data_IF_163596273900
#
_entry.id   IF_163596273900
#
_cell.length_a   1.000
_cell.length_b   1.000
_cell.length_c   1.000
_cell.angle_alpha   90.00
_cell.angle_beta   90.00
_cell.angle_gamma   90.00
#
_symmetry.space_group_name_H-M   'P 1'
#
loop_
_entity.id
_entity.type
_entity.pdbx_description
1 polymer ?
#
# COMPACT_ATOMS: atom_id res chain seq x y z
N UNK A 1 10.49 -11.36 6.30
CA UNK A 1 9.08 -10.81 5.36
C UNK A 1 8.19 -11.88 6.42
N UNK A 2 8.46 -12.77 6.93
CA UNK A 2 7.77 -13.89 7.68
C UNK A 2 7.37 -12.85 8.83
N UNK A 3 8.21 -12.29 9.77
CA UNK A 3 8.69 -11.19 10.90
C UNK A 3 7.58 -10.21 10.24
N UNK A 4 7.97 -9.56 9.51
CA UNK A 4 6.72 -8.52 8.87
C UNK A 4 5.50 -8.28 8.95
N UNK A 5 5.16 -9.70 8.65
CA UNK A 5 3.41 -10.16 7.72
C UNK A 5 2.95 -10.34 9.51
N UNK A 6 3.95 -10.97 10.10
CA UNK A 6 3.18 -10.81 11.60
C UNK A 6 3.09 -10.44 12.70
N UNK A 7 4.01 -9.20 12.67
CA UNK A 7 4.17 -8.16 13.67
C UNK A 7 3.25 -6.98 12.74
N UNK A 8 2.67 -7.06 11.98
CA UNK A 8 1.98 -5.95 11.44
C UNK A 8 0.28 -6.18 12.46
N UNK A 9 -0.42 -7.51 12.41
CA UNK A 9 -1.21 -8.05 12.49
C UNK A 9 -1.33 -7.84 14.16
N UNK A 10 -0.01 -8.60 15.20
CA UNK A 10 0.12 -8.51 16.14
C UNK A 10 0.01 -7.30 16.59
N UNK A 11 1.32 -6.29 16.69
CA UNK A 11 1.27 -4.80 17.09
C UNK A 11 0.15 -3.76 16.56
N UNK A 12 -1.21 -4.07 15.20
CA UNK A 12 -2.02 -3.62 15.13
C UNK A 12 -3.14 -3.94 16.35
N UNK A 13 -3.27 -5.14 16.89
CA UNK A 13 -3.92 -5.68 17.63
C UNK A 13 -3.69 -4.87 19.13
N UNK A 14 -2.65 -4.99 19.41
CA UNK A 14 -1.62 -4.10 20.64
C UNK A 14 -2.01 -2.62 20.55
N UNK A 15 -2.40 -2.11 19.56
CA UNK A 15 -2.20 -0.74 19.11
C UNK A 15 -3.66 -0.48 19.68
N UNK A 16 -4.77 -1.03 18.59
CA UNK A 16 -6.20 -0.81 19.04
C UNK A 16 -6.50 -1.08 21.03
N UNK A 17 -5.25 -1.95 21.48
CA UNK A 17 -5.99 -2.01 22.89
C UNK A 17 -5.26 -0.83 23.63
N UNK A 18 -4.26 -0.64 23.49
CA UNK A 18 -3.29 0.03 24.65
C UNK A 18 -3.17 1.36 24.20
N UNK A 19 -3.00 1.61 22.69
CA UNK A 19 -3.29 3.27 22.08
C UNK A 19 -2.06 3.06 21.57
N UNK A 20 -2.02 4.10 20.16
CA UNK A 20 -1.07 4.59 19.25
C UNK A 20 0.17 4.84 19.54
N UNK A 21 0.27 5.74 20.67
CA UNK A 21 1.73 6.14 21.11
C UNK A 21 2.53 5.43 22.01
N UNK A 22 1.82 4.37 22.92
CA UNK A 22 2.82 3.46 23.02
C UNK A 22 2.71 2.34 22.99
N UNK A 23 2.26 1.82 21.59
CA UNK A 23 2.40 0.74 20.93
C UNK A 23 3.92 1.06 19.61
N UNK A 24 3.77 2.71 19.30
CA UNK A 24 5.17 3.19 18.17
C UNK A 24 6.16 3.03 18.98
N UNK A 25 6.16 3.63 20.48
CA UNK A 25 7.06 3.44 21.03
C UNK A 25 8.00 2.24 21.79
N UNK A 26 7.26 1.53 22.18
CA UNK A 26 7.78 -0.18 21.85
C UNK A 26 8.13 -0.69 20.89
N UNK A 27 7.28 -0.77 19.61
CA UNK A 27 8.13 -0.81 18.35
C UNK A 27 9.40 -0.06 18.17
N UNK A 28 9.56 0.87 18.22
CA UNK A 28 10.69 1.50 18.05
C UNK A 28 11.78 0.98 18.86
N UNK A 29 11.51 0.80 20.42
CA UNK A 29 12.67 0.36 21.18
C UNK A 29 12.96 -1.16 21.16
N UNK A 30 12.08 -1.99 20.42
CA UNK A 30 12.03 -3.55 20.21
C UNK A 30 13.31 -3.14 18.80
N UNK A 31 12.59 -2.70 17.75
CA UNK A 31 13.21 -2.30 16.21
C UNK A 31 15.04 -1.97 16.68
N UNK A 32 15.05 -1.03 17.47
CA UNK A 32 16.36 -0.39 18.28
C UNK A 32 17.15 -1.45 18.94
N UNK A 33 16.28 -2.20 19.42
CA UNK A 33 17.66 -3.07 20.57
C UNK A 33 17.52 -4.59 20.02
N UNK A 34 17.10 -4.82 19.00
CA UNK A 34 16.36 -6.10 18.09
C UNK A 34 17.72 -5.86 17.43
N UNK A 35 17.83 -4.35 16.71
CA UNK A 35 18.71 -4.76 15.34
C UNK A 35 20.55 -4.58 15.93
N UNK A 36 20.37 -3.94 16.93
CA UNK A 36 21.73 -3.61 17.80
C UNK A 36 22.04 -5.04 18.15
N UNK A 37 21.39 -5.89 18.56
CA UNK A 37 21.83 -7.24 19.17
C UNK A 37 21.61 -8.17 17.60
N UNK A 38 21.38 -7.85 16.25
CA UNK A 38 21.72 -8.58 15.44
C UNK A 38 23.00 -8.43 14.90
N UNK A 39 23.08 -7.44 15.10
CA UNK A 39 24.60 -7.24 14.85
C UNK A 39 25.36 -7.22 15.30
N UNK A 40 26.03 -7.97 16.52
CA UNK A 40 26.49 -8.56 17.65
C UNK A 40 26.44 -9.94 17.67
N UNK A 41 25.89 -10.87 16.89
CA UNK A 41 25.49 -12.19 17.00
C UNK A 41 27.00 -12.81 16.03
N UNK A 42 27.04 -14.08 16.51
CA UNK A 42 28.23 -14.75 15.79
C UNK A 42 27.35 -15.76 14.89
N UNK A 43 26.22 -16.56 15.60
CA UNK A 43 25.30 -17.61 15.54
C UNK A 43 24.25 -17.06 14.60
N UNK A 44 23.97 -17.88 12.99
CA UNK A 44 23.21 -17.71 12.20
C UNK A 44 21.85 -17.86 12.59
N UNK A 45 21.70 -19.12 13.47
CA UNK A 45 20.25 -18.97 13.70
C UNK A 45 19.84 -17.98 14.91
N UNK A 46 20.32 -17.82 15.92
CA UNK A 46 20.52 -16.26 16.79
C UNK A 46 20.01 -15.26 15.64
N UNK A 47 21.01 -14.83 14.68
CA UNK A 47 20.97 -13.95 13.51
C UNK A 47 19.02 -13.78 13.27
N UNK A 48 19.04 -15.01 12.03
CA UNK A 48 17.17 -15.05 11.51
C UNK A 48 16.62 -14.66 12.73
N UNK A 49 16.79 -15.52 13.97
CA UNK A 49 15.89 -15.01 14.93
C UNK A 49 15.00 -13.78 15.43
N UNK A 50 16.52 -12.73 15.83
CA UNK A 50 16.34 -11.53 15.65
C UNK A 50 16.37 -10.53 14.67
N UNK A 51 16.63 -11.28 13.09
CA UNK A 51 16.20 -10.37 12.35
C UNK A 51 14.52 -10.24 11.46
N UNK A 52 13.97 -11.75 11.80
CA UNK A 52 12.12 -11.63 12.12
C UNK A 52 11.84 -10.95 13.42
N UNK A 53 11.92 -10.81 14.54
CA UNK A 53 11.55 -9.87 15.34
C UNK A 53 11.93 -8.68 15.00
N UNK A 54 13.05 -8.45 14.57
CA UNK A 54 13.53 -6.92 14.65
C UNK A 54 12.09 -6.43 12.95
N UNK A 55 12.14 -7.52 11.86
CA UNK A 55 11.19 -6.90 10.62
C UNK A 55 9.81 -6.50 11.78
N UNK A 56 9.36 -7.71 12.47
CA UNK A 56 8.30 -7.31 12.99
C UNK A 56 7.92 -5.85 13.75
N UNK A 57 9.02 -5.93 14.38
CA UNK A 57 8.71 -4.24 15.09
C UNK A 57 8.91 -3.52 14.32
N UNK A 58 9.99 -3.53 13.14
CA UNK A 58 9.73 -2.25 12.16
C UNK A 58 8.68 -2.03 11.69
N UNK A 59 8.02 -3.17 10.78
CA UNK A 59 6.37 -2.92 10.33
C UNK A 59 5.32 -2.59 11.19
N UNK A 60 5.35 -2.89 12.69
CA UNK A 60 4.86 -2.74 13.52
C UNK A 60 4.74 -0.94 13.72
N UNK A 61 5.92 -0.34 13.67
CA UNK A 61 6.48 0.86 13.66
C UNK A 61 5.75 1.81 12.62
N UNK A 62 6.03 1.22 11.42
CA UNK A 62 5.30 2.18 10.28
C UNK A 62 4.13 1.77 10.61
N UNK A 63 3.23 0.51 11.08
CA UNK A 63 1.71 0.79 10.88
C UNK A 63 1.29 1.47 11.98
N UNK A 64 1.36 1.81 12.99
CA UNK A 64 1.39 2.30 14.04
C UNK A 64 1.60 3.73 13.86
N UNK A 65 2.63 4.25 13.73
CA UNK A 65 2.90 5.43 13.47
C UNK A 65 2.01 5.99 11.85
N UNK A 66 1.69 5.24 11.11
CA UNK A 66 0.91 5.91 9.97
C UNK A 66 -0.55 6.00 10.43
N UNK A 67 -1.14 5.32 11.13
CA UNK A 67 -2.05 5.30 11.94
C UNK A 67 -2.81 6.24 12.93
N UNK A 68 -1.42 6.66 13.42
CA UNK A 68 -1.27 7.55 14.23
C UNK A 68 -1.52 9.27 13.59
N UNK A 69 -0.72 9.17 12.49
CA UNK A 69 -0.44 10.51 11.51
C UNK A 69 -1.95 10.65 11.13
N UNK A 70 -2.35 9.80 10.32
CA UNK A 70 -3.61 9.85 10.05
C UNK A 70 -4.70 10.40 10.95
N UNK A 71 -4.69 9.88 12.62
CA UNK A 71 -5.70 10.19 13.26
C UNK A 71 -5.32 11.39 14.28
N UNK A 72 -4.80 12.29 14.09
CA UNK A 72 -4.42 13.31 14.44
C UNK A 72 -4.30 14.52 13.51
N UNK A 73 -4.64 13.95 12.18
CA UNK A 73 -5.25 15.12 11.24
C UNK A 73 -6.55 15.34 10.88
N UNK A 74 -7.16 16.37 10.38
CA UNK A 74 -8.39 16.54 10.07
C UNK A 74 -8.52 15.81 8.70
N UNK A 75 -9.88 15.65 8.07
CA UNK A 75 -9.95 14.65 6.50
C UNK A 75 -9.30 15.12 5.73
N UNK A 76 -9.36 16.82 5.70
CA UNK A 76 -8.77 17.66 4.44
C UNK A 76 -7.06 17.18 3.95
N UNK A 77 -6.52 16.71 5.54
CA UNK A 77 -4.99 16.67 5.30
C UNK A 77 -4.53 15.40 5.30
N UNK A 78 -5.61 13.95 5.32
CA UNK A 78 -5.20 12.87 5.78
C UNK A 78 -4.86 12.27 4.03
N UNK A 79 -5.04 12.49 3.09
CA UNK A 79 -4.30 12.61 1.66
C UNK A 79 -3.00 12.99 1.60
N UNK A 80 -2.36 14.10 1.85
CA UNK A 80 -1.02 14.65 2.18
C UNK A 80 -0.31 13.95 3.07
N UNK A 81 -0.87 13.82 4.31
CA UNK A 81 -0.45 12.98 5.10
C UNK A 81 0.16 11.76 4.49
N UNK A 82 -0.57 11.17 3.87
CA UNK A 82 -0.40 9.95 3.36
C UNK A 82 0.70 9.59 2.69
N UNK A 83 0.58 10.58 1.33
CA UNK A 83 1.70 11.11 0.22
C UNK A 83 2.81 10.88 0.68
N UNK A 84 2.69 11.83 2.14
CA UNK A 84 4.33 12.50 2.42
C UNK A 84 4.63 10.97 3.10
N UNK A 85 4.33 10.08 3.90
CA UNK A 85 4.74 8.96 4.32
C UNK A 85 5.28 8.12 3.02
N UNK A 86 4.31 7.83 1.92
CA UNK A 86 4.88 7.29 0.89
C UNK A 86 6.44 7.57 0.42
N UNK A 87 6.26 9.10 0.00
CA UNK A 87 7.72 9.73 -0.10
C UNK A 87 8.91 9.77 0.75
N UNK A 88 8.62 9.28 2.14
CA UNK A 88 9.47 8.88 3.19
C UNK A 88 10.18 8.17 2.67
N UNK A 89 9.72 6.63 2.35
CA UNK A 89 10.04 5.43 1.94
C UNK A 89 11.33 5.26 0.91
N UNK A 90 10.93 6.62 -0.25
CA UNK A 90 11.92 6.59 -1.20
C UNK A 90 13.25 7.46 -0.85
N UNK A 91 12.90 8.38 0.19
CA UNK A 91 13.86 8.83 0.57
C UNK A 91 14.96 8.40 1.64
N UNK A 92 14.17 7.09 2.65
CA UNK A 92 14.36 6.55 3.30
C UNK A 92 16.06 5.34 2.33
N UNK A 93 15.09 4.46 1.26
CA UNK A 93 16.21 4.42 0.71
C UNK A 93 17.33 4.93 -0.47
N UNK A 94 17.43 6.08 -0.60
CA UNK A 94 18.48 6.74 -0.70
C UNK A 94 19.29 7.14 0.66
N UNK A 95 18.71 7.68 1.22
CA UNK A 95 19.43 7.49 2.89
C UNK A 95 20.70 6.09 2.79
N UNK A 96 19.73 4.59 3.29
CA UNK A 96 20.33 3.53 2.92
C UNK A 96 21.34 3.37 2.43
N UNK A 97 21.28 3.83 0.52
CA UNK A 97 22.36 3.23 -0.75
C UNK A 97 23.61 4.32 0.04
N UNK A 98 23.07 5.67 0.36
CA UNK A 98 24.45 6.47 0.50
C UNK A 98 25.24 5.65 2.04
N UNK A 99 24.34 5.64 3.20
CA UNK A 99 25.46 4.79 4.20
C UNK A 99 26.20 3.47 3.55
N UNK A 100 25.11 2.80 3.12
CA UNK A 100 26.05 1.60 2.54
C UNK A 100 27.54 1.47 1.77
N UNK A 101 26.74 2.91 0.93
CA UNK A 101 28.64 2.94 0.03
C UNK A 101 29.75 3.13 1.06
N UNK A 102 28.92 4.07 2.03
CA UNK A 102 30.44 4.47 2.53
C UNK A 102 30.51 3.17 4.14
N UNK A 103 29.81 2.41 4.70
CA UNK A 103 29.52 1.78 5.27
C UNK A 103 29.48 -0.19 4.52
N UNK A 104 30.80 -0.36 4.45
CA UNK A 104 30.64 -1.53 3.64
C UNK A 104 30.49 -2.93 4.61
N UNK A 105 30.93 -2.65 5.80
CA UNK A 105 30.23 -4.08 6.53
C UNK A 105 28.71 -3.96 7.08
N UNK A 106 27.78 -5.03 6.92
CA UNK A 106 26.52 -4.62 7.06
C UNK A 106 26.37 -4.30 8.75
N UNK A 107 27.31 -5.21 9.69
CA UNK A 107 27.48 -4.59 11.40
C UNK A 107 27.46 -3.32 11.51
N UNK A 108 28.36 -2.58 10.90
CA UNK A 108 28.45 -1.34 10.90
C UNK A 108 27.43 -0.24 10.30
N UNK A 109 26.52 -0.85 9.32
CA UNK A 109 25.81 -0.02 8.53
C UNK A 109 24.48 -0.19 9.64
N UNK A 110 24.23 -0.89 10.30
CA UNK A 110 23.37 -1.53 11.26
C UNK A 110 23.09 -0.93 12.30
N UNK A 111 24.55 -1.21 12.70
CA UNK A 111 24.87 0.11 14.26
C UNK A 111 24.34 1.71 13.66
N UNK A 112 24.77 1.77 12.74
CA UNK A 112 24.58 3.10 12.42
C UNK A 112 23.02 4.17 12.23
N UNK A 113 22.54 3.10 11.22
CA UNK A 113 21.18 3.07 11.46
C UNK A 113 20.18 3.35 12.32
N UNK A 114 20.53 1.68 13.54
CA UNK A 114 20.39 2.28 14.72
C UNK A 114 20.71 3.39 15.97
N UNK A 115 21.65 3.80 15.36
CA UNK A 115 22.39 5.03 15.89
C UNK A 115 21.11 6.46 15.48
N UNK A 116 21.18 6.86 14.47
CA UNK A 116 20.44 7.48 13.49
C UNK A 116 18.91 7.47 13.83
N UNK A 117 18.27 6.23 14.51
CA UNK A 117 17.11 5.79 14.84
C UNK A 117 17.15 6.53 16.54
N UNK A 118 17.67 6.28 16.96
CA UNK A 118 17.88 6.53 18.40
C UNK A 118 17.32 7.89 18.87
N UNK A 119 17.59 9.10 18.07
CA UNK A 119 17.03 10.10 18.51
C UNK A 119 15.79 10.61 18.85
N UNK A 120 14.65 9.40 17.84
CA UNK A 120 13.66 9.24 18.27
C UNK A 120 12.71 8.58 18.92
N UNK A 121 13.49 8.09 20.10
CA UNK A 121 12.75 7.94 21.48
C UNK A 121 12.42 9.24 21.97
N UNK A 122 12.72 10.61 21.52
CA UNK A 122 11.73 11.64 22.09
C UNK A 122 10.70 11.71 21.63
N UNK A 123 9.98 10.66 20.58
CA UNK A 123 9.02 10.55 20.97
C UNK A 123 7.86 9.75 21.92
N UNK A 124 8.53 9.35 22.73
CA UNK A 124 7.49 9.45 23.95
C UNK A 124 6.75 10.39 24.46
N UNK A 125 7.85 11.95 24.65
CA UNK A 125 7.37 12.90 25.34
C UNK A 125 6.70 13.79 23.97
N UNK A 126 7.12 13.91 22.92
CA UNK A 126 6.57 14.75 21.66
C UNK A 126 5.46 14.22 20.93
N UNK A 127 4.92 12.94 20.80
CA UNK A 127 3.77 12.43 20.11
C UNK A 127 2.62 11.93 21.18
N UNK A 128 1.64 13.09 20.46
CA UNK A 128 0.45 12.89 21.48
C UNK A 128 -0.37 11.33 21.17
N UNK A 129 -1.19 10.75 21.86
CA UNK A 129 -2.30 10.03 21.93
C UNK A 129 -3.21 10.66 20.43
N UNK A 130 -3.69 9.44 19.82
CA UNK A 130 -4.88 9.36 18.80
C UNK A 130 -5.63 10.06 19.57
N UNK A 131 -6.44 11.24 19.38
CA UNK A 131 -7.93 11.31 20.01
C UNK A 131 -9.37 10.57 19.89
N UNK A 132 -9.40 9.91 18.41
CA UNK A 132 -9.96 9.18 17.80
C UNK A 132 -10.03 7.97 18.85
N UNK A 133 -8.83 7.56 19.27
CA UNK A 133 -8.83 6.27 20.34
C UNK A 133 -9.28 6.34 21.79
N UNK A 134 -9.01 7.65 21.77
CA UNK A 134 -8.76 8.41 23.45
C UNK A 134 -10.66 8.45 23.32
N UNK A 135 -11.20 9.29 22.59
CA UNK A 135 -13.07 8.74 22.52
C UNK A 135 -13.19 7.30 22.23
N UNK A 136 -12.91 6.68 21.88
CA UNK A 136 -13.67 5.50 21.65
C UNK A 136 -13.63 4.44 22.80
N UNK A 137 -12.34 4.47 23.43
CA UNK A 137 -11.63 4.09 24.98
C UNK A 137 -12.47 4.94 26.14
N UNK A 138 -13.36 5.95 25.69
CA UNK A 138 -14.18 7.03 27.02
C UNK A 138 -13.49 7.82 27.48
N UNK A 139 -11.92 7.90 27.18
CA UNK A 139 -11.28 9.69 27.83
C UNK A 139 -11.34 10.23 27.24
N UNK A 140 -12.29 10.83 27.74
CA UNK A 140 -12.87 12.28 27.07
C UNK A 140 -12.00 13.31 27.59
N UNK A 141 -11.61 13.26 28.98
CA UNK A 141 -10.82 14.15 29.13
C UNK A 141 -9.00 14.67 28.53
N UNK A 142 -8.77 13.34 28.50
CA UNK A 142 -7.49 13.50 27.58
C UNK A 142 -7.64 13.85 26.11
N UNK A 143 -8.63 13.54 26.16
CA UNK A 143 -8.69 13.28 23.93
C UNK A 143 -9.13 15.07 23.72
N UNK A 144 -9.74 16.12 24.98
CA UNK A 144 -9.94 16.94 25.25
C UNK A 144 -8.58 17.73 25.04
N UNK A 145 -7.71 17.47 25.70
CA UNK A 145 -6.09 18.07 25.72
C UNK A 145 -5.36 17.97 25.02
N UNK A 146 -5.57 17.08 24.03
CA UNK A 146 -4.43 16.48 22.87
C UNK A 146 -5.31 17.63 21.83
N UNK A 147 -6.71 17.59 21.54
CA UNK A 147 -7.03 18.61 20.88
C UNK A 147 -7.13 19.91 21.07
N UNK A 148 -6.93 20.40 22.62
CA UNK A 148 -6.41 21.96 22.97
C UNK A 148 -5.36 21.76 22.74
N UNK A 149 -3.98 21.40 22.97
CA UNK A 149 -3.07 21.33 22.42
C UNK A 149 -2.90 21.73 21.09
N UNK A 150 -3.63 20.52 20.01
CA UNK A 150 -3.88 21.25 18.41
C UNK A 150 -4.00 22.83 18.17
N UNK A 151 -5.31 22.75 19.18
CA UNK A 151 -6.17 24.07 18.64
C UNK A 151 -4.87 25.10 18.97
N UNK A 152 -3.98 25.21 19.77
CA UNK A 152 -3.27 26.41 20.29
C UNK A 152 -2.18 26.32 19.40
N UNK A 153 -1.61 25.38 19.12
CA UNK A 153 -0.60 25.47 17.65
C UNK A 153 -1.37 25.57 16.69
N UNK A 154 -2.13 25.94 16.15
CA UNK A 154 -3.15 26.31 15.14
C UNK A 154 -3.60 27.21 15.37
N UNK A 155 -3.35 28.08 16.29
CA UNK A 155 -4.03 29.51 16.52
C UNK A 155 -5.92 29.04 16.47
N UNK A 156 -6.37 28.42 17.33
CA UNK A 156 -8.10 28.47 17.30
C UNK A 156 -7.97 27.99 18.55
N UNK A 157 -9.37 28.48 18.45
CA UNK A 157 -10.22 29.01 20.39
C UNK A 157 -11.41 27.96 19.92
N UNK A 158 -11.43 26.98 20.91
CA UNK A 158 -12.54 26.18 20.33
C UNK A 158 -13.05 26.35 22.47
N UNK A 159 -14.04 26.66 22.08
CA UNK A 159 -15.29 27.17 23.51
C UNK A 159 -15.45 25.83 24.39
N UNK A 160 -14.91 25.70 25.60
CA UNK A 160 -14.86 24.80 26.42
C UNK A 160 -16.36 23.41 26.56
N UNK A 161 -17.29 23.88 26.39
CA UNK A 161 -17.97 23.16 26.63
C UNK A 161 -18.89 22.50 25.38
N UNK A 162 -18.48 23.85 24.19
CA UNK A 162 -18.90 22.72 23.08
C UNK A 162 -18.18 21.22 22.46
N UNK A 163 -16.96 21.61 22.84
CA UNK A 163 -15.72 20.36 22.58
C UNK A 163 -16.20 19.57 23.67
N UNK A 164 -16.52 19.64 24.89
CA UNK A 164 -16.58 18.49 26.05
C UNK A 164 -18.37 18.01 25.76
N UNK A 165 -19.24 18.47 25.32
CA UNK A 165 -20.83 18.05 24.98
C UNK A 165 -20.60 17.17 23.61
N UNK A 166 -20.02 17.99 22.81
CA UNK A 166 -19.41 16.75 20.95
C UNK A 166 -18.60 15.30 21.71
N UNK A 167 -17.19 15.78 22.21
CA UNK A 167 -16.83 14.53 22.71
C UNK A 167 -17.50 13.46 23.75
N UNK A 168 -18.61 13.86 24.20
CA UNK A 168 -19.25 13.08 25.52
C UNK A 168 -20.13 12.34 24.42
N UNK A 169 -21.13 13.25 23.46
CA UNK A 169 -22.33 12.45 22.56
C UNK A 169 -21.45 11.59 21.66
N UNK A 170 -20.02 11.66 21.02
CA UNK A 170 -19.49 10.96 19.81
C UNK A 170 -18.76 9.60 20.96
N UNK A 171 -19.06 10.10 22.44
CA UNK A 171 -18.00 8.56 23.06
C UNK A 171 -19.43 7.57 23.33
N UNK A 172 -20.69 8.03 23.63
CA UNK A 172 -22.23 8.07 23.56
C UNK A 172 -22.69 7.11 22.38
N UNK A 173 -22.60 7.98 21.41
CA UNK A 173 -22.97 7.51 20.02
C UNK A 173 -22.17 6.63 19.56
N UNK A 174 -22.03 5.12 20.16
CA UNK A 174 -22.21 3.71 19.81
C UNK A 174 -23.28 3.88 18.98
N UNK A 175 -23.96 4.18 17.83
CA UNK A 175 -24.59 3.77 17.19
C UNK A 175 -23.64 2.53 16.41
N UNK A 176 -23.80 1.18 16.56
CA UNK A 176 -23.74 0.23 15.82
C UNK A 176 -22.44 0.35 14.42
N UNK A 177 -21.70 0.36 14.81
CA UNK A 177 -20.42 0.87 13.63
C UNK A 177 -20.45 -0.89 13.66
N UNK A 178 -21.00 -1.36 12.74
CA UNK A 178 -20.93 -2.79 12.45
C UNK A 178 -19.46 -3.26 12.47
N UNK A 179 -19.26 -3.85 13.52
CA UNK A 179 -17.59 -4.02 13.45
C UNK A 179 -17.26 -5.42 12.31
N UNK A 180 -16.94 -4.89 11.28
CA UNK A 180 -16.89 -5.29 10.02
C UNK A 180 -15.55 -5.95 10.26
N UNK A 181 -15.77 -7.63 10.05
CA UNK A 181 -14.50 -8.35 10.03
C UNK A 181 -13.59 -8.80 9.02
N UNK A 182 -12.77 -9.14 8.95
CA UNK A 182 -11.97 -9.76 7.82
C UNK A 182 -12.65 -10.83 7.04
N UNK A 183 -13.67 -11.49 7.51
CA UNK A 183 -14.56 -12.30 7.05
C UNK A 183 -15.52 -11.96 6.46
N UNK A 184 -16.08 -10.35 6.26
CA UNK A 184 -17.28 -9.73 5.48
C UNK A 184 -16.27 -9.66 4.00
N UNK A 185 -15.22 -9.43 4.07
CA UNK A 185 -14.67 -9.59 2.33
C UNK A 185 -15.01 -10.73 2.00
N UNK A 186 -15.04 -11.86 2.24
CA UNK A 186 -15.34 -12.70 1.57
C UNK A 186 -16.77 -13.52 1.86
N UNK A 187 -17.81 -12.40 2.47
CA UNK A 187 -19.14 -12.71 2.62
C UNK A 187 -20.17 -12.65 1.64
N UNK A 188 -19.69 -11.76 0.38
CA UNK A 188 -20.48 -11.28 -0.69
C UNK A 188 -20.15 -12.12 -1.99
N UNK A 189 -20.59 -12.10 -3.24
CA UNK A 189 -20.73 -12.85 -3.52
C UNK A 189 -18.91 -12.06 -4.73
N UNK A 190 -19.31 -11.11 -4.97
CA UNK A 190 -18.89 -9.38 -5.82
C UNK A 190 -17.73 -9.52 -5.13
N UNK A 191 -17.61 -8.74 -3.62
CA UNK A 191 -16.51 -8.91 -3.01
C UNK A 191 -15.48 -9.61 -2.46
N UNK A 192 -16.19 -11.05 -2.77
CA UNK A 192 -14.97 -12.44 -2.57
C UNK A 192 -14.32 -12.20 -4.10
N UNK A 193 -14.64 -12.40 -4.86
CA UNK A 193 -13.96 -12.32 -6.43
C UNK A 193 -13.01 -11.25 -6.30
N UNK A 194 -13.75 -9.77 -5.96
CA UNK A 194 -12.85 -8.85 -5.98
C UNK A 194 -11.41 -8.75 -4.91
N UNK A 195 -11.60 -9.57 -3.91
CA UNK A 195 -10.67 -9.61 -2.77
C UNK A 195 -9.94 -10.67 -3.34
N UNK A 196 -10.05 -11.95 -4.11
CA UNK A 196 -9.42 -12.69 -3.64
C UNK A 196 -8.26 -12.47 -5.68
N UNK A 197 -9.19 -11.78 -6.58
CA UNK A 197 -8.32 -11.04 -7.42
C UNK A 197 -7.13 -10.57 -7.38
N UNK A 198 -7.30 -9.27 -6.03
CA UNK A 198 -6.51 -8.90 -6.04
C UNK A 198 -5.32 -9.74 -4.99
N UNK A 199 -6.03 -10.78 -4.35
CA UNK A 199 -4.67 -10.66 -3.68
C UNK A 199 -3.64 -12.05 -4.50
N UNK A 200 -4.25 -12.50 -5.36
CA UNK A 200 -3.56 -13.22 -6.78
C UNK A 200 -2.97 -11.93 -7.15
N UNK A 201 -3.14 -10.89 -8.05
CA UNK A 201 -2.48 -10.26 -8.91
C UNK A 201 -0.94 -9.68 -7.85
N UNK A 202 -1.81 -9.42 -6.63
CA UNK A 202 -0.67 -8.63 -5.54
C UNK A 202 0.64 -9.86 -5.76
N UNK A 203 0.43 -11.32 -5.29
CA UNK A 203 1.30 -12.54 -4.58
C UNK A 203 2.25 -12.25 -6.37
N UNK A 204 1.50 -12.24 -7.10
CA UNK A 204 2.70 -12.52 -9.02
C UNK A 204 2.92 -11.75 -8.97
N UNK A 205 2.56 -9.97 -9.07
CA UNK A 205 3.55 -8.84 -9.44
C UNK A 205 4.21 -8.34 -8.25
N UNK A 206 3.93 -9.04 -6.90
CA UNK A 206 5.19 -8.54 -6.21
C UNK A 206 5.97 -9.69 -6.16
N UNK A 207 5.75 -10.80 -6.19
CA UNK A 207 6.82 -12.48 -6.22
C UNK A 207 7.74 -11.24 -7.75
N UNK A 208 7.50 -11.31 -8.59
CA UNK A 208 8.02 -10.96 -9.95
C UNK A 208 9.33 -9.66 -9.78
N UNK A 209 8.33 -8.73 -8.86
CA UNK A 209 9.24 -7.57 -8.94
C UNK A 209 10.58 -7.64 -7.94
N UNK A 210 10.37 -8.19 -6.50
CA UNK A 210 10.99 -8.61 -5.61
C UNK A 210 12.18 -9.28 -6.60
N UNK A 211 11.89 -10.15 -7.44
CA UNK A 211 12.86 -11.49 -7.95
C UNK A 211 13.42 -11.33 -9.03
N UNK A 212 12.88 -10.05 -9.90
CA UNK A 212 13.48 -9.16 -10.67
C UNK A 212 14.93 -8.30 -10.19
N UNK A 213 14.19 -7.57 -9.43
CA UNK A 213 15.13 -6.78 -8.03
C UNK A 213 16.34 -7.43 -7.60
N UNK A 214 16.03 -8.57 -7.56
CA UNK A 214 17.64 -9.19 -6.78
C UNK A 214 18.15 -9.93 -8.03
N UNK A 215 17.65 -9.91 -8.95
CA UNK A 215 18.82 -10.55 -9.64
C UNK A 215 19.66 -9.26 -10.59
N UNK A 216 18.89 -8.31 -10.31
CA UNK A 216 19.99 -6.87 -10.81
C UNK A 216 20.97 -6.42 -9.70
N UNK A 217 21.22 -7.27 -9.09
CA UNK A 217 22.61 -6.65 -8.02
C UNK A 217 23.89 -7.63 -8.76
N UNK A 218 23.23 -8.84 -9.54
CA UNK A 218 24.63 -9.40 -10.66
C UNK A 218 25.12 -8.44 -11.49
N UNK A 219 24.21 -7.21 -11.78
CA UNK A 219 25.01 -6.31 -13.26
C UNK A 219 26.42 -5.65 -12.45
N UNK A 220 27.15 -6.01 -13.36
CA UNK A 220 28.64 -5.16 -13.66
C UNK A 220 28.71 -4.06 -13.73
N UNK A 221 29.52 -3.46 -12.66
CA UNK A 221 29.27 -2.64 -11.57
C UNK A 221 29.25 -2.40 -10.09
N UNK A 222 29.17 -0.70 -9.50
CA UNK A 222 29.14 -1.00 -8.20
C UNK A 222 27.88 -1.41 -8.03
N UNK A 223 27.48 -2.50 -6.93
CA UNK A 223 26.15 -2.83 -6.36
C UNK A 223 25.38 -1.55 -6.00
N UNK A 224 26.20 -0.65 -4.76
CA UNK A 224 25.75 0.06 -4.58
C UNK A 224 24.95 1.28 -5.19
N UNK A 225 25.64 1.51 -6.31
CA UNK A 225 25.35 2.64 -7.45
C UNK A 225 23.91 2.19 -8.30
N UNK A 226 24.42 0.70 -8.41
CA UNK A 226 23.50 0.50 -9.29
C UNK A 226 21.76 0.36 -8.83
N UNK A 227 22.09 -0.13 -7.25
CA UNK A 227 20.67 -0.01 -6.38
C UNK A 227 20.32 1.48 -6.01
N UNK A 228 21.37 2.29 -5.98
CA UNK A 228 20.50 3.67 -5.95
C UNK A 228 20.09 4.41 -7.21
N UNK A 229 20.56 4.16 -8.75
CA UNK A 229 19.95 4.48 -9.81
C UNK A 229 18.63 3.62 -10.01
N UNK A 230 18.32 2.45 -9.73
CA UNK A 230 17.61 1.56 -9.46
C UNK A 230 16.20 2.32 -8.76
N UNK A 231 16.76 2.36 -7.44
CA UNK A 231 15.64 3.46 -6.67
C UNK A 231 15.12 4.82 -7.34
N UNK A 232 16.34 5.99 -7.86
CA UNK A 232 15.81 6.64 -8.91
C UNK A 232 15.14 6.25 -9.36
N UNK A 233 15.28 5.51 -10.59
CA UNK A 233 14.14 5.08 -11.28
C UNK A 233 13.10 4.57 -11.52
N UNK A 234 12.44 4.17 -10.28
CA UNK A 234 11.43 3.55 -9.67
C UNK A 234 10.92 4.95 -9.10
N UNK A 235 11.49 6.07 -8.83
CA UNK A 235 10.41 7.00 -8.19
C UNK A 235 10.07 7.63 -9.35
N UNK A 236 10.78 7.57 -10.93
CA UNK A 236 10.29 8.39 -12.16
C UNK A 236 9.42 7.67 -12.67
N UNK A 237 9.53 6.35 -12.29
CA UNK A 237 8.34 5.08 -12.84
C UNK A 237 7.20 5.14 -12.10
N UNK A 238 7.15 5.69 -11.20
CA UNK A 238 5.95 5.91 -10.21
C UNK A 238 5.32 7.11 -10.83
N UNK A 239 5.63 8.45 -11.00
CA UNK A 239 5.24 9.53 -11.69
C UNK A 239 4.76 9.30 -12.96
N UNK A 240 5.53 8.47 -13.66
CA UNK A 240 4.97 7.68 -15.08
C UNK A 240 3.60 7.00 -15.24
N UNK A 241 3.28 6.00 -13.88
CA UNK A 241 2.48 5.11 -13.84
C UNK A 241 1.23 5.89 -13.32
N UNK A 242 1.64 7.02 -12.85
CA UNK A 242 0.17 7.89 -11.93
C UNK A 242 -0.12 8.81 -13.53
N UNK A 243 1.34 9.33 -13.86
CA UNK A 243 0.21 10.14 -15.49
C UNK A 243 -0.40 9.20 -16.58
N UNK A 244 0.21 8.00 -16.79
CA UNK A 244 -1.04 6.88 -17.46
C UNK A 244 -1.77 6.50 -17.16
N UNK A 245 -2.07 6.19 -15.78
CA UNK A 245 -3.93 5.78 -15.08
C UNK A 245 -4.31 7.21 -15.13
N UNK A 246 -4.10 8.07 -15.44
CA UNK A 246 -5.03 9.03 -15.20
C UNK A 246 -5.42 9.61 -16.63
N UNK A 247 -4.69 8.98 -17.93
CA UNK A 247 -4.88 9.24 -19.48
C UNK A 247 -5.45 7.97 -19.61
N UNK A 248 -5.31 6.90 -19.25
CA UNK A 248 -5.80 5.56 -19.99
C UNK A 248 -6.56 5.04 -19.41
N UNK A 249 -6.64 5.10 -17.95
CA UNK A 249 -7.10 4.54 -16.93
C UNK A 249 -6.93 3.22 -15.91
N UNK A 250 -6.87 2.89 -14.78
CA UNK A 250 -6.42 2.22 -14.19
C UNK A 250 -6.19 0.78 -14.53
N UNK A 251 -7.28 -0.01 -14.71
CA UNK A 251 -7.17 -1.29 -15.52
C UNK A 251 -6.33 -1.33 -16.69
N UNK A 252 -6.23 -1.13 -17.45
CA UNK A 252 -5.35 -1.05 -18.86
C UNK A 252 -4.23 -0.92 -18.53
N UNK A 253 -3.64 0.29 -17.98
CA UNK A 253 -2.40 0.47 -17.32
C UNK A 253 -2.07 -0.63 -16.96
N UNK A 254 -2.52 -1.42 -15.69
CA UNK A 254 -1.77 -2.62 -14.90
C UNK A 254 -1.75 -3.56 -15.52
N UNK A 255 -3.05 -3.91 -16.25
CA UNK A 255 -3.19 -5.31 -17.31
C UNK A 255 -1.74 -5.02 -18.26
N UNK A 256 -1.73 -4.17 -18.85
CA UNK A 256 -1.39 -4.00 -20.35
C UNK A 256 0.34 -3.81 -19.82
N UNK A 257 0.95 -3.39 -18.69
CA UNK A 257 1.85 -3.35 -18.24
C UNK A 257 2.63 -4.85 -18.01
N UNK A 258 2.14 -5.17 -16.81
CA UNK A 258 2.03 -6.79 -16.21
C UNK A 258 2.14 -7.42 -17.36
N UNK A 259 1.25 -7.76 -19.09
CA UNK A 259 1.65 -8.30 -19.66
C UNK A 259 2.55 -8.10 -20.80
N UNK A 260 3.30 -6.90 -20.72
CA UNK A 260 4.52 -6.43 -21.38
C UNK A 260 5.42 -7.00 -20.67
N UNK A 261 5.79 -6.78 -19.27
CA UNK A 261 6.44 -7.16 -18.52
C UNK A 261 7.26 -8.73 -18.71
N UNK A 262 5.53 -9.14 -18.64
CA UNK A 262 5.72 -10.82 -18.76
C UNK A 262 6.69 -11.20 -20.18
N UNK A 263 5.83 -10.57 -21.38
CA UNK A 263 6.63 -11.09 -22.51
C UNK A 263 7.69 -10.42 -22.28
N UNK A 264 8.03 -9.45 -21.84
CA UNK A 264 9.79 -9.35 -22.28
C UNK A 264 10.70 -10.38 -21.16
N UNK A 265 9.81 -10.92 -19.76
CA UNK A 265 10.72 -11.93 -19.60
C UNK A 265 10.72 -13.35 -20.23
N UNK A 266 9.66 -13.70 -20.96
CA UNK A 266 9.46 -14.99 -21.79
C UNK A 266 10.34 -14.78 -23.12
N UNK A 267 10.54 -13.64 -23.61
CA UNK A 267 11.40 -13.30 -24.58
C UNK A 267 13.26 -13.19 -24.13
N UNK A 268 13.44 -12.56 -22.90
CA UNK A 268 14.66 -12.64 -22.29
C UNK A 268 14.99 -14.29 -22.27
N UNK A 269 14.16 -15.18 -21.73
CA UNK A 269 14.45 -16.91 -21.58
C UNK A 269 14.76 -17.29 -23.30
N UNK A 270 13.94 -16.73 -24.32
CA UNK A 270 14.18 -17.51 -25.52
C UNK A 270 15.16 -17.41 -26.05
N UNK A 271 16.00 -15.72 -25.63
CA UNK A 271 16.90 -15.30 -26.17
C UNK A 271 18.25 -15.33 -25.25
N UNK A 272 18.53 -16.54 -24.65
CA UNK A 272 19.94 -16.91 -24.24
C UNK A 272 20.95 -16.86 -24.93
N UNK A 273 20.86 -17.27 -26.10
CA UNK A 273 21.67 -17.50 -27.06
C UNK A 273 22.60 -15.82 -27.43
N UNK A 274 21.44 -14.23 -26.86
CA UNK A 274 22.12 -13.91 -27.31
C UNK A 274 22.03 -12.59 -25.97
N UNK A 275 23.19 -12.93 -25.40
CA UNK A 275 23.46 -12.54 -23.98
C UNK A 275 22.95 -10.51 -23.69
N UNK A 276 23.16 -10.05 -24.67
CA UNK A 276 22.62 -8.58 -24.40
C UNK A 276 21.57 -8.81 -25.05
N UNK A 277 21.07 -8.74 -25.91
CA UNK A 277 19.56 -9.07 -26.43
C UNK A 277 18.49 -9.26 -24.80
N UNK A 278 18.69 -10.61 -24.63
CA UNK A 278 18.20 -11.48 -23.64
C UNK A 278 18.56 -10.53 -22.11
N UNK A 279 19.35 -9.40 -21.78
CA UNK A 279 19.32 -8.10 -20.81
C UNK A 279 18.90 -7.39 -21.12
N UNK A 280 18.73 -7.04 -22.35
CA UNK A 280 18.13 -5.63 -22.30
C UNK A 280 16.16 -6.01 -22.27
N UNK A 281 15.83 -7.27 -22.67
CA UNK A 281 14.48 -7.80 -22.57
C UNK A 281 14.70 -7.82 -21.45
N UNK A 282 14.94 -8.40 -20.03
CA UNK A 282 14.87 -8.59 -18.43
C UNK A 282 15.24 -7.23 -18.06
N UNK A 283 15.70 -5.91 -18.46
CA UNK A 283 15.57 -4.59 -17.73
C UNK A 283 14.32 -4.21 -18.63
N UNK A 284 13.78 -4.63 -19.49
CA UNK A 284 12.11 -3.53 -19.68
C UNK A 284 10.91 -4.53 -19.33
N UNK A 285 11.67 -5.89 -18.94
CA UNK A 285 10.46 -6.35 -17.91
C UNK A 285 10.92 -6.16 -16.51
N UNK A 286 11.54 -5.71 -15.87
CA UNK A 286 11.99 -5.08 -14.39
C UNK A 286 11.42 -3.70 -14.89
N UNK A 287 11.63 -2.64 -15.26
CA UNK A 287 10.80 -1.78 -15.75
C UNK A 287 9.70 -1.41 -15.47
N UNK A 288 8.87 -2.27 -16.72
CA UNK A 288 7.68 -2.41 -16.60
C UNK A 288 7.04 -3.12 -15.79
N UNK A 289 7.25 -4.22 -14.94
CA UNK A 289 6.62 -4.19 -13.86
C UNK A 289 6.92 -3.37 -12.43
N UNK A 290 7.49 -3.02 -12.51
CA UNK A 290 8.20 -1.56 -11.60
C UNK A 290 6.90 -0.56 -11.42
N UNK A 291 6.80 -0.03 -12.93
CA UNK A 291 5.29 0.39 -13.17
C UNK A 291 3.77 0.11 -13.02
N UNK A 292 3.94 -1.31 -12.95
CA UNK A 292 2.31 -2.28 -12.52
C UNK A 292 2.16 -2.44 -11.25
N UNK A 293 3.70 -2.08 -10.22
CA UNK A 293 3.54 -2.52 -8.51
C UNK A 293 3.14 -1.34 -7.75
N UNK A 294 3.86 0.24 -8.88
CA UNK A 294 3.38 0.97 -8.41
C UNK A 294 1.95 1.58 -8.61
N UNK A 295 1.35 1.18 -9.73
CA UNK A 295 -0.08 1.60 -10.35
C UNK A 295 -0.76 0.86 -9.29
N UNK A 296 -0.39 -0.53 -8.90
CA UNK A 296 -1.52 -1.47 -7.97
C UNK A 296 -1.85 -1.13 -6.94
N UNK A 297 -0.28 -0.33 -6.17
CA UNK A 297 -0.69 -0.13 -4.34
C UNK A 297 -1.32 1.43 -4.81
N UNK A 298 -1.56 2.22 -5.77
CA UNK A 298 -2.48 3.39 -6.07
C UNK A 298 -4.00 2.47 -6.29
N UNK A 299 -4.29 1.73 -7.30
CA UNK A 299 -5.08 1.44 -7.22
C UNK A 299 -6.28 0.23 -6.12
N UNK A 300 -5.15 -0.45 -5.69
CA UNK A 300 -5.81 -1.58 -4.80
C UNK A 300 -6.84 -0.57 -3.54
N UNK A 301 -6.68 0.32 -3.16
CA UNK A 301 -7.61 1.97 -2.21
C UNK A 301 -8.58 1.76 -2.49
N UNK A 302 -9.22 1.72 -4.37
CA UNK A 302 -10.18 2.65 -4.87
C UNK A 302 -11.17 1.01 -5.38
N UNK A 303 -10.80 0.10 -5.34
CA UNK A 303 -11.29 -1.00 -5.40
C UNK A 303 -12.27 -1.53 -4.16
N UNK A 304 -11.69 -1.58 -3.05
CA UNK A 304 -12.49 -1.89 -1.62
C UNK A 304 -13.24 -0.39 -1.13
N UNK A 305 -14.26 -1.11 -0.58
CA UNK A 305 -15.21 -0.18 0.11
C UNK A 305 -14.39 0.86 1.12
N UNK A 306 -14.64 2.15 1.57
CA UNK A 306 -14.32 2.80 2.59
C UNK A 306 -14.01 2.09 3.63
N UNK A 307 -15.03 1.31 4.41
CA UNK A 307 -15.36 0.27 5.38
C UNK A 307 -14.64 -1.03 5.33
N UNK A 308 -13.95 -1.54 4.82
CA UNK A 308 -13.32 -2.65 4.95
C UNK A 308 -11.90 -2.52 3.90
N UNK A 309 -11.59 -1.22 3.49
CA UNK A 309 -10.64 -0.91 2.83
C UNK A 309 -9.24 -1.28 3.27
N UNK A 310 -9.21 -0.90 4.50
CA UNK A 310 -7.44 -1.07 5.13
C UNK A 310 -7.49 -2.51 5.64
N UNK A 311 -8.84 -3.45 5.77
CA UNK A 311 -8.42 -4.95 5.62
C UNK A 311 -8.86 -5.59 4.58
N UNK A 312 -9.05 -5.27 3.83
CA UNK A 312 -8.44 -5.68 2.00
C UNK A 312 -7.48 -5.16 1.77
N UNK A 313 -6.63 -4.35 1.66
CA UNK A 313 -5.48 -3.69 1.74
C UNK A 313 -4.67 -4.45 2.84
N UNK A 314 -4.57 -4.87 4.01
CA UNK A 314 -3.75 -6.07 4.84
C UNK A 314 -4.02 -7.45 4.23
N UNK A 315 -4.92 -7.97 3.91
CA UNK A 315 -5.34 -9.47 3.53
C UNK A 315 -4.21 -9.38 2.11
N UNK A 316 -4.41 -8.73 1.32
CA UNK A 316 -3.81 -8.42 0.19
C UNK A 316 -2.19 -8.20 0.02
N UNK A 317 -2.27 -7.32 1.07
CA UNK A 317 -0.57 -6.91 1.32
C UNK A 317 0.03 -8.38 2.04
N UNK A 318 -0.40 -8.93 2.77
CA UNK A 318 0.04 -10.25 3.26
C UNK A 318 0.10 -11.71 2.55
N UNK A 319 -0.72 -11.74 1.25
CA UNK A 319 -0.78 -12.67 0.00
C UNK A 319 0.83 -12.07 -1.05
N UNK A 320 0.84 -10.25 -1.37
CA UNK A 320 2.29 -10.05 -1.84
C UNK A 320 3.63 -10.71 -1.03
N UNK A 321 3.60 -10.70 0.49
CA UNK A 321 4.59 -11.21 1.16
C UNK A 321 4.91 -12.56 0.86
N UNK A 322 3.64 -13.48 0.58
CA UNK A 322 4.16 -15.06 -0.28
C UNK A 322 4.82 -14.97 -0.93
N UNK A 323 4.19 -14.43 -2.19
CA UNK A 323 5.10 -14.30 -3.22
C UNK A 323 6.57 -13.22 -3.20
N UNK A 324 6.82 -12.46 -2.50
CA UNK A 324 8.22 -12.48 -2.24
C UNK A 324 8.72 -13.12 -1.24
N UNK A 325 8.66 -14.05 -0.81
CA UNK A 325 9.37 -15.23 -0.05
C UNK A 325 9.59 -16.04 -0.99
N UNK A 326 8.80 -16.74 -2.06
CA UNK A 326 9.00 -17.53 -2.92
C UNK A 326 9.92 -16.92 -3.98
N UNK A 327 10.29 -15.69 -4.02
CA UNK A 327 10.87 -14.92 -5.66
C UNK A 327 12.54 -15.83 -5.57
N UNK A 328 13.13 -15.44 -4.32
CA UNK A 328 14.74 -15.86 -4.19
C UNK A 328 15.06 -17.41 -4.56
N UNK A 329 13.95 -18.09 -4.48
CA UNK A 329 13.69 -19.97 -4.31
C UNK A 329 13.61 -20.05 -5.96
N UNK A 330 12.79 -18.84 -7.01
CA UNK A 330 12.25 -19.04 -8.45
C UNK A 330 13.60 -18.66 -8.50
N UNK A 331 14.58 -17.69 -8.16
CA UNK A 331 15.72 -17.69 -8.77
C UNK A 331 16.96 -18.51 -8.93
N UNK A 332 16.72 -19.11 -7.55
CA UNK A 332 17.92 -20.30 -7.60
C UNK A 332 17.55 -21.50 -8.66
N UNK A 333 16.25 -21.41 -9.05
CA UNK A 333 16.65 -22.08 -9.97
C UNK A 333 17.18 -22.25 -11.61
N UNK A 334 17.39 -20.85 -11.69
CA UNK A 334 18.49 -20.87 -12.72
C UNK A 334 20.13 -21.58 -12.39
N UNK A 335 20.23 -22.26 -11.38
CA UNK A 335 21.56 -23.26 -10.76
C UNK A 335 21.15 -24.68 -12.08
N UNK A 336 19.50 -24.53 -11.61
CA UNK A 336 19.51 -26.00 -12.97
C UNK A 336 18.89 -25.80 -14.19
N UNK A 337 18.60 -24.69 -14.78
CA UNK A 337 18.56 -23.93 -16.19
C UNK A 337 18.19 -22.73 -16.04
N UNK A 338 19.42 -22.09 -16.75
CA UNK A 338 19.39 -20.57 -17.04
C UNK A 338 18.16 -19.91 -17.43
N UNK A 339 16.83 -20.39 -17.84
CA UNK A 339 16.22 -19.27 -18.45
C UNK A 339 14.84 -19.70 -17.48
N UNK A 340 15.04 -20.69 -16.03
CA UNK A 340 13.85 -21.10 -15.90
C UNK A 340 13.35 -19.97 -14.68
N UNK A 341 14.09 -19.03 -13.63
CA UNK A 341 13.51 -17.94 -13.58
C UNK A 341 13.11 -17.08 -14.35
N UNK A 342 13.26 -16.79 -15.56
CA UNK A 342 12.80 -16.02 -16.25
C UNK A 342 11.11 -16.32 -17.12
N UNK A 343 11.22 -17.66 -17.44
CA UNK A 343 10.55 -18.51 -17.70
C UNK A 343 9.14 -18.54 -16.47
N UNK A 344 9.32 -18.41 -15.54
CA UNK A 344 8.42 -19.00 -14.40
C UNK A 344 8.09 -17.24 -14.14
N UNK A 345 8.53 -16.16 -13.46
CA UNK A 345 8.35 -15.02 -14.22
C UNK A 345 7.51 -14.48 -15.06
N UNK A 346 8.30 -14.89 -16.30
CA UNK A 346 7.05 -14.21 -17.34
C UNK A 346 5.56 -14.70 -17.03
N UNK A 347 5.40 -16.16 -17.22
CA UNK A 347 4.03 -16.61 -16.79
C UNK A 347 3.15 -16.37 -15.80
N UNK A 348 3.94 -16.55 -14.30
CA UNK A 348 3.44 -15.16 -13.66
C UNK A 348 2.80 -13.85 -13.80
N UNK A 349 3.96 -13.46 -14.05
CA UNK A 349 3.45 -11.54 -14.71
C UNK A 349 2.11 -11.89 -15.57
N UNK A 350 2.36 -12.41 -16.64
CA UNK A 350 1.05 -12.51 -17.67
C UNK A 350 -0.51 -13.17 -16.72
N UNK A 351 -0.60 -14.40 -16.03
CA UNK A 351 -0.92 -14.83 -15.10
C UNK A 351 -1.80 -13.68 -14.45
N UNK A 352 -0.84 -12.68 -13.35
CA UNK A 352 -1.35 -11.62 -12.48
C UNK A 352 -1.95 -10.47 -13.59
N UNK A 353 -1.24 -10.35 -15.12
CA UNK A 353 -2.25 -9.08 -16.04
C UNK A 353 -3.36 -9.55 -16.35
N UNK A 354 -3.04 -10.73 -16.65
CA UNK A 354 -4.91 -11.02 -17.22
C UNK A 354 -6.27 -11.02 -15.93
N UNK A 355 -5.22 -11.45 -14.57
CA UNK A 355 -6.38 -11.83 -13.93
C UNK A 355 -6.49 -10.28 -13.41
N UNK A 356 -6.18 -8.83 -13.67
CA UNK A 356 -6.43 -8.17 -13.66
C UNK A 356 -7.83 -7.39 -14.61
N UNK A 357 -7.66 -8.21 -15.39
CA UNK A 357 -9.14 -7.88 -16.25
C UNK A 357 -10.22 -8.57 -16.11
N UNK A 358 -10.53 -9.09 -14.72
CA UNK A 358 -11.68 -9.26 -13.68
C UNK A 358 -12.23 -8.37 -13.12
N UNK A 359 -11.14 -7.27 -12.70
CA UNK A 359 -11.18 -6.12 -11.57
C UNK A 359 -11.90 -5.39 -12.25
N UNK A 360 -12.87 -4.01 -11.95
CA UNK A 360 -13.45 -3.31 -12.35
C UNK A 360 -13.13 -1.95 -13.04
N UNK A 361 -13.10 -1.03 -14.01
CA UNK A 361 -12.47 -0.26 -13.92
C UNK A 361 -12.85 1.10 -12.90
N UNK A 362 -12.29 1.72 -12.44
CA UNK A 362 -12.23 3.14 -11.46
C UNK A 362 -11.87 4.18 -11.84
N UNK A 363 -12.00 4.53 -12.96
CA UNK A 363 -11.56 5.83 -13.23
C UNK A 363 -12.68 6.50 -13.72
N UNK A 364 -12.89 7.85 -13.23
CA UNK A 364 -14.13 8.82 -13.38
C UNK A 364 -15.53 7.93 -12.59
N UNK A 365 -15.60 6.87 -11.89
CA UNK A 365 -16.28 6.34 -10.97
C UNK A 365 -16.32 6.92 -9.40
N UNK A 366 -17.38 7.16 -8.70
CA UNK A 366 -17.22 7.76 -7.35
C UNK A 366 -16.99 6.24 -6.48
N UNK A 367 -16.04 6.83 -5.38
CA UNK A 367 -15.10 5.84 -4.71
C UNK A 367 -16.38 4.75 -4.02
N UNK A 368 -16.39 3.40 -4.01
CA UNK A 368 -17.72 3.04 -3.11
C UNK A 368 -17.36 3.09 -1.58
N UNK A 369 -18.47 3.45 -1.19
CA UNK A 369 -18.36 3.80 0.50
C UNK A 369 -18.87 2.40 1.40
N UNK A 370 -19.75 1.68 0.88
CA UNK A 370 -20.19 0.40 1.53
C UNK A 370 -20.23 -0.48 0.74
N UNK A 371 -20.49 -2.08 1.33
CA UNK A 371 -20.33 -3.30 0.57
C UNK A 371 -21.51 -3.49 -0.26
N UNK A 372 -22.53 -2.60 0.03
CA UNK A 372 -23.62 -3.04 -1.00
C UNK A 372 -23.76 -1.98 -2.17
N UNK A 373 -22.75 -0.94 -2.48
CA UNK A 373 -22.73 -0.24 -3.42
C UNK A 373 -21.66 -0.94 -4.54
N UNK A 374 -20.77 -2.11 -3.59
CA UNK A 374 -19.64 -3.16 -4.59
C UNK A 374 -20.86 -3.86 -5.32
N UNK A 375 -21.57 -4.32 -4.59
CA UNK A 375 -22.72 -5.69 -5.01
C UNK A 375 -23.37 -5.00 -6.10
N UNK A 376 -24.47 -3.74 -5.85
CA UNK A 376 -25.21 -2.76 -6.44
C UNK A 376 -24.50 -2.93 -7.75
N UNK A 377 -23.30 -1.99 -7.54
CA UNK A 377 -22.19 -1.68 -9.18
C UNK A 377 -22.41 -2.92 -10.04
N UNK A 378 -22.32 -4.11 -9.78
CA UNK A 378 -21.81 -5.74 -10.68
C UNK A 378 -23.30 -5.83 -10.72
N UNK A 379 -24.38 -5.75 -10.50
CA UNK A 379 -25.79 -6.11 -11.22
C UNK A 379 -26.07 -5.11 -11.76
N UNK A 380 -25.53 -3.84 -12.12
CA UNK A 380 -25.93 -2.43 -13.03
C UNK A 380 -25.50 -3.19 -14.43
N UNK A 381 -23.59 -3.39 -14.15
CA UNK A 381 -22.76 -4.25 -15.18
C UNK A 381 -23.98 -5.54 -15.82
N UNK A 382 -23.97 -6.95 -15.10
CA UNK A 382 -24.74 -7.90 -15.79
C UNK A 382 -25.57 -7.43 -16.39
N UNK A 383 -26.56 -6.42 -16.12
CA UNK A 383 -27.75 -5.83 -16.96
C UNK A 383 -27.54 -5.77 -18.13
N UNK A 384 -27.08 -4.97 -18.07
CA UNK A 384 -26.55 -4.05 -19.42
C UNK A 384 -25.36 -5.17 -20.62
N UNK A 385 -25.08 -6.11 -19.60
CA UNK A 385 -24.49 -7.10 -20.73
C UNK A 385 -25.24 -8.36 -21.39
N UNK A 386 -26.67 -8.33 -19.89
CA UNK A 386 -27.80 -9.33 -21.01
C UNK A 386 -28.53 -8.41 -21.78
N UNK A 387 -28.77 -7.21 -21.73
CA UNK A 387 -29.20 -6.52 -22.67
C UNK A 387 -28.76 -6.16 -24.25
N UNK A 388 -27.11 -6.38 -23.74
CA UNK A 388 -26.75 -6.49 -25.19
C UNK A 388 -26.39 -7.92 -25.94
N UNK A 389 -26.69 -8.89 -25.31
CA UNK A 389 -26.97 -10.29 -25.33
C UNK A 389 -28.03 -10.42 -26.34
N UNK A 390 -29.39 -9.89 -25.61
CA UNK A 390 -30.02 -10.25 -26.51
C UNK A 390 -30.74 -8.49 -27.53
N UNK A 391 -30.18 -8.20 -27.82
CA UNK A 391 -30.13 -6.99 -28.83
C UNK A 391 -29.22 -7.64 -29.85
N UNK A 392 -29.07 -8.87 -29.86
CA UNK A 392 -28.04 -9.73 -31.60
C UNK A 392 -29.38 -10.25 -32.51
N UNK A 393 -30.32 -10.69 -31.81
CA UNK A 393 -31.57 -11.25 -32.71
C UNK A 393 -32.47 -10.01 -33.29
N UNK A 394 -32.14 -9.29 -33.94
CA UNK A 394 -33.02 -8.84 -35.12
C UNK A 394 -31.76 -7.93 -36.13
N UNK A 395 -32.30 -7.74 -37.52
CA UNK A 395 -31.22 -6.88 -38.28
C UNK A 395 -31.80 -5.77 -38.49
N UNK A 396 -31.36 -4.55 -38.41
CA UNK A 396 -31.33 -2.96 -38.53
C UNK A 396 -32.77 -2.31 -39.34
N UNK A 397 -33.26 -1.58 -39.19
CA UNK A 397 -32.86 -0.53 -39.76
C UNK A 397 -32.31 0.67 -39.18
N UNK A 398 -31.25 1.61 -40.12
CA UNK A 398 -30.48 3.08 -40.64
C UNK A 398 -30.99 3.93 -39.94
N UNK A 399 -30.00 5.12 -39.43
CA UNK A 399 -29.83 6.43 -39.62
C UNK A 399 -30.57 7.17 -38.61
N UNK A 400 -30.10 8.53 -38.05
CA UNK A 400 -29.24 9.51 -38.48
C UNK A 400 -28.45 9.60 -36.84
N UNK A 401 -27.17 10.01 -37.11
CA UNK A 401 -25.96 11.01 -35.89
C UNK A 401 -26.31 12.29 -36.10
N UNK A 402 -26.46 12.83 -35.23
CA UNK A 402 -26.19 14.55 -35.06
C UNK A 402 -27.75 14.98 -34.04
N UNK A 403 -27.82 15.13 -32.55
CA UNK A 403 -28.16 15.95 -31.85
C UNK A 403 -27.73 15.57 -30.38
N UNK A 404 -27.49 16.94 -29.90
CA UNK A 404 -27.23 17.66 -28.43
C UNK A 404 -26.24 16.94 -27.77
N UNK A 405 -25.24 17.29 -27.60
CA UNK A 405 -24.34 18.01 -26.17
C UNK A 405 -24.96 18.96 -25.72
N UNK A 406 -25.56 19.28 -24.63
CA UNK A 406 -25.27 20.03 -23.58
C UNK A 406 -26.01 19.41 -21.96
N UNK A 407 -25.06 19.97 -21.50
CA UNK A 407 -24.93 20.32 -19.43
C UNK A 407 -25.10 19.22 -18.69
N UNK A 408 -23.81 19.24 -18.49
CA UNK A 408 -24.04 18.93 -16.75
C UNK A 408 -22.96 19.87 -15.78
N UNK A 409 -23.40 21.20 -15.47
CA UNK A 409 -22.73 22.27 -14.43
C UNK A 409 -23.20 21.58 -13.18
N UNK A 410 -22.44 20.94 -12.35
CA UNK A 410 -22.84 20.43 -10.74
C UNK A 410 -21.69 21.19 -10.34
N UNK A 411 -22.01 22.33 -8.98
CA UNK A 411 -21.58 23.34 -8.25
C UNK A 411 -21.01 22.34 -7.14
N UNK A 412 -19.64 23.12 -6.68
CA UNK A 412 -19.73 23.33 -5.03
C UNK A 412 -19.53 24.51 -4.13
N UNK A 413 -19.89 25.18 -3.72
CA UNK A 413 -19.56 26.36 -3.37
C UNK A 413 -19.00 26.27 -2.07
N UNK A 414 -18.18 26.66 -1.74
CA UNK A 414 -16.88 27.05 -0.68
C UNK A 414 -17.59 27.86 0.87
N UNK A 415 -18.14 26.96 1.55
CA UNK A 415 -18.57 27.50 2.97
C UNK A 415 -18.10 26.90 4.16
N UNK A 416 -16.23 27.59 4.07
CA UNK A 416 -16.48 28.83 5.41
C UNK A 416 -16.67 28.02 7.27
N UNK A 417 -15.42 28.09 7.36
CA UNK A 417 -14.90 28.01 9.01
C UNK A 417 -15.87 27.81 9.98
N UNK A 418 -16.12 26.59 10.33
CA UNK A 418 -16.59 25.67 11.14
C UNK A 418 -16.95 24.17 11.46
N UNK A 419 -16.18 23.65 10.04
CA UNK A 419 -16.30 22.06 10.32
C UNK A 419 -15.37 21.55 10.98
N UNK A 420 -13.77 22.13 11.09
CA UNK A 420 -12.69 21.35 11.87
C UNK A 420 -13.18 20.25 12.79
N UNK A 421 -14.19 20.51 12.89
CA UNK A 421 -14.72 19.47 14.70
C UNK A 421 -15.80 18.52 14.30
N UNK A 422 -16.45 18.97 13.18
CA UNK A 422 -17.47 18.05 12.68
C UNK A 422 -16.91 16.96 12.31
N UNK A 423 -16.33 17.63 11.40
CA UNK A 423 -15.44 16.31 10.49
C UNK A 423 -14.18 15.61 11.02
N UNK A 424 -14.10 15.75 12.31
CA UNK A 424 -12.99 14.70 13.28
C UNK A 424 -13.81 13.74 13.82
N UNK A 425 -15.42 14.20 14.28
CA UNK A 425 -16.11 13.45 14.85
C UNK A 425 -17.23 12.70 14.62
N UNK A 426 -17.25 13.23 13.28
CA UNK A 426 -18.25 12.22 12.52
C UNK A 426 -17.74 10.74 11.31
N UNK A 427 -18.17 9.47 12.01
CA UNK A 427 -17.24 8.45 10.64
C UNK A 427 -16.75 8.82 9.35
#
# INVERSE_FOLDING_TARGET
MAGTSLGGIFFGTISDRFGRRPTTVLCLLLHLTLSIGASFTSDYVSFIILRALDGAAANGLYFTAFVLAIEVVGPSKRNAVGMAVTLSFGVGFFVLCLLAYFLRTWRNLQLVQALIMTPLLCYWWVLPESPRWLISNKRVKSARDVLRRAARVNDVTIPDDVCTSLLTKSAESKEETTKFTMIDLVRTPRMREITLTVCFVWMFIAGVYFGLIVGTTDLAGDPYVNFALGTALELGLALLGWAAMERWGRKPVIAGSALLAGIGCLASAATTELPTVSRDFALAGRVLIGITFNCLIAYSPDVFPTVVRGMGMGVATAFSRVGTMLSPFVTLLGDVWLPLPMLTFGVASCAGGLSVCLLPETLGVPLPETIEDVENSGRKSQRKDNDKSESYTNPWPKRDPFRHVKRVVVCYKIARDGDYFSSILVP
#
